data_IF_142148607833
#
_entry.id   IF_142148607833
#
_cell.length_a   1.000
_cell.length_b   1.000
_cell.length_c   1.000
_cell.angle_alpha   90.00
_cell.angle_beta   90.00
_cell.angle_gamma   90.00
#
_symmetry.space_group_name_H-M   'P 1'
#
loop_
_entity.id
_entity.type
_entity.pdbx_description
1 polymer ?
#
# COMPACT_ATOMS: atom_id res chain seq x y z
N UNK A 1 10.06 -10.92 4.80
CA UNK A 1 9.37 -11.01 3.32
C UNK A 1 7.79 -11.05 3.19
N UNK A 2 6.95 -11.72 4.19
CA UNK A 2 5.66 -11.77 4.17
C UNK A 2 5.15 -10.39 4.01
N UNK A 3 5.10 -9.60 4.38
CA UNK A 3 4.58 -7.94 4.08
C UNK A 3 4.60 -7.69 2.86
N UNK A 4 5.68 -7.96 2.09
CA UNK A 4 5.69 -7.50 0.75
C UNK A 4 4.70 -8.06 -0.34
N UNK A 5 4.93 -9.71 -0.29
CA UNK A 5 4.34 -10.38 -0.67
C UNK A 5 2.36 -10.19 -0.41
N UNK A 6 2.25 -10.05 0.38
CA UNK A 6 0.57 -9.67 1.13
C UNK A 6 0.63 -8.24 0.81
N UNK A 7 1.19 -7.44 0.39
CA UNK A 7 0.72 -6.18 -0.37
C UNK A 7 0.95 -6.43 -1.86
N UNK A 8 1.82 -6.66 -2.24
CA UNK A 8 1.89 -6.91 -3.84
C UNK A 8 0.91 -7.93 -4.48
N UNK A 9 0.60 -9.39 -4.33
CA UNK A 9 0.15 -10.30 -4.70
C UNK A 9 -1.06 -10.98 -4.02
N UNK A 10 -1.43 -10.27 -2.45
CA UNK A 10 -2.24 -11.17 -2.41
C UNK A 10 -3.70 -10.22 -1.33
N UNK A 11 -3.24 -8.79 -1.59
CA UNK A 11 -4.45 -7.80 -0.57
C UNK A 11 -5.10 -7.53 -1.87
N UNK A 12 -6.62 -7.20 -1.65
CA UNK A 12 -7.87 -6.90 -2.36
C UNK A 12 -7.15 -5.24 -3.02
N UNK A 13 -6.50 -4.68 -2.52
CA UNK A 13 -6.10 -3.45 -3.29
C UNK A 13 -4.57 -3.38 -3.66
N UNK A 14 -3.84 -4.70 -4.19
CA UNK A 14 -3.07 -4.91 -5.11
C UNK A 14 -2.92 -4.37 -6.45
N UNK A 15 -4.46 -4.18 -6.74
CA UNK A 15 -3.93 -3.56 -8.15
C UNK A 15 -4.40 -1.86 -8.65
N UNK A 16 -4.74 -1.56 -7.09
CA UNK A 16 -4.72 0.13 -6.65
C UNK A 16 -3.11 0.67 -6.93
N UNK A 17 -3.00 1.96 -7.36
CA UNK A 17 -2.03 2.94 -7.27
C UNK A 17 -2.15 3.67 -6.43
N UNK A 18 -0.95 3.71 -5.74
CA UNK A 18 -1.11 5.51 -5.21
C UNK A 18 -0.31 6.39 -5.72
N UNK A 19 -0.23 7.46 -5.01
CA UNK A 19 0.77 8.95 -5.62
C UNK A 19 1.61 8.16 -6.33
N UNK A 20 2.47 7.30 -5.96
CA UNK A 20 3.35 6.56 -7.17
C UNK A 20 3.31 6.34 -8.61
N UNK A 21 1.70 5.56 -8.39
CA UNK A 21 1.41 5.18 -10.02
C UNK A 21 1.68 3.91 -10.00
N UNK A 22 2.42 3.23 -9.13
CA UNK A 22 2.65 2.16 -9.32
C UNK A 22 2.03 1.07 -8.79
N UNK A 23 0.91 0.26 -9.96
CA UNK A 23 -0.15 -0.86 -9.25
C UNK A 23 0.94 -2.33 -9.01
N UNK A 24 1.62 -2.73 -9.92
CA UNK A 24 2.18 -3.73 -9.97
C UNK A 24 4.03 -3.90 -10.06
N UNK A 25 4.56 -5.06 -8.97
CA UNK A 25 5.97 -4.55 -9.18
C UNK A 25 6.77 -6.07 -9.64
N UNK A 26 7.87 -6.29 -10.45
CA UNK A 26 8.53 -6.96 -10.94
C UNK A 26 9.37 -7.70 -9.90
N UNK A 27 9.92 -9.22 -10.21
CA UNK A 27 10.65 -9.81 -8.95
C UNK A 27 11.87 -8.82 -8.51
N UNK A 28 12.67 -8.28 -9.64
CA UNK A 28 13.58 -7.05 -9.13
C UNK A 28 13.06 -5.88 -8.01
N UNK A 29 12.10 -5.58 -8.52
CA UNK A 29 11.46 -3.98 -7.80
C UNK A 29 10.81 -5.00 -6.52
N UNK A 30 10.19 -6.01 -6.23
CA UNK A 30 10.20 -6.52 -5.14
C UNK A 30 11.41 -6.54 -4.40
N UNK A 31 12.64 -7.35 -4.75
CA UNK A 31 13.83 -7.32 -3.73
C UNK A 31 14.32 -6.29 -3.64
N UNK A 32 13.96 -5.07 -4.32
CA UNK A 32 14.10 -3.39 -4.05
C UNK A 32 13.36 -3.15 -3.22
N UNK A 33 12.08 -3.16 -3.28
CA UNK A 33 11.36 -2.62 -1.90
C UNK A 33 11.48 -3.73 -0.33
N UNK A 34 11.85 -4.75 -0.87
CA UNK A 34 12.25 -5.09 0.73
C UNK A 34 13.39 -4.83 1.49
N UNK A 35 14.46 -4.66 0.28
CA UNK A 35 15.66 -3.60 1.06
C UNK A 35 15.20 -2.75 1.27
N UNK A 36 14.27 -1.24 0.78
CA UNK A 36 14.18 -0.21 1.16
C UNK A 36 13.11 0.08 2.41
N UNK A 37 12.50 -1.29 2.69
CA UNK A 37 11.79 -1.56 3.88
C UNK A 37 12.53 -1.62 5.05
N UNK A 38 13.54 -2.31 5.08
CA UNK A 38 14.27 -2.10 6.00
C UNK A 38 15.23 -0.98 6.58
N UNK A 39 15.42 -0.08 5.75
CA UNK A 39 15.86 1.18 6.29
C UNK A 39 15.11 2.13 5.95
N UNK A 40 14.74 2.70 7.11
CA UNK A 40 13.42 3.45 7.67
C UNK A 40 13.79 5.12 7.04
N UNK A 41 12.50 5.28 6.36
CA UNK A 41 12.12 6.36 5.16
C UNK A 41 11.30 6.68 6.00
N UNK A 42 10.57 8.28 5.40
CA UNK A 42 10.16 9.27 5.71
C UNK A 42 8.74 8.49 5.11
N UNK A 43 7.42 8.43 5.37
CA UNK A 43 6.51 8.35 5.07
C UNK A 43 6.07 9.46 3.89
N UNK A 44 5.69 8.82 2.64
CA UNK A 44 4.63 9.77 1.91
C UNK A 44 3.49 9.98 1.61
N UNK A 45 3.11 10.96 0.39
CA UNK A 45 2.09 11.65 0.97
C UNK A 45 1.07 10.34 0.36
N UNK A 46 -0.31 10.37 0.33
CA UNK A 46 -1.15 9.49 0.04
C UNK A 46 -2.32 10.19 -0.87
N UNK A 47 -2.69 9.33 -1.44
CA UNK A 47 -3.41 9.71 -2.35
C UNK A 47 -5.03 9.25 -2.26
N UNK A 48 -5.69 11.05 -2.27
CA UNK A 48 -7.23 10.29 -1.53
C UNK A 48 -8.14 10.92 -2.72
N UNK A 49 -9.00 9.55 -2.38
CA UNK A 49 -10.20 9.26 -3.33
C UNK A 49 -11.55 9.09 -2.43
N UNK A 50 -12.39 9.86 -3.37
CA UNK A 50 -13.59 9.92 -2.45
C UNK A 50 -14.62 8.57 -2.44
N UNK A 51 -14.86 8.17 -1.83
CA UNK A 51 -15.86 6.52 -1.80
C UNK A 51 -17.56 6.93 -1.09
N UNK A 52 -18.52 6.46 -1.42
CA UNK A 52 -19.67 6.47 -1.18
C UNK A 52 -19.71 5.88 -0.11
N UNK A 53 -20.37 6.23 0.99
CA UNK A 53 -21.32 5.46 2.05
C UNK A 53 -21.96 4.42 1.87
N UNK A 54 -21.90 3.09 1.92
CA UNK A 54 -22.74 1.94 2.22
C UNK A 54 -24.24 2.85 2.80
N UNK A 55 -25.44 2.70 2.04
CA UNK A 55 -26.90 3.12 2.19
C UNK A 55 -26.88 4.68 2.49
N UNK A 56 -25.88 5.83 2.07
CA UNK A 56 -26.21 6.97 2.35
C UNK A 56 -25.28 7.80 1.24
N UNK A 57 -26.33 8.65 0.59
CA UNK A 57 -25.74 10.30 -0.17
C UNK A 57 -23.97 10.43 -0.05
N UNK A 58 -23.91 10.47 1.39
CA UNK A 58 -22.44 11.13 2.06
C UNK A 58 -21.21 10.25 1.60
N UNK A 59 -20.08 11.05 0.62
CA UNK A 59 -18.87 10.40 0.55
C UNK A 59 -17.92 10.49 1.68
N UNK A 60 -16.81 9.61 1.99
CA UNK A 60 -15.46 9.32 2.84
C UNK A 60 -14.19 9.32 1.74
N UNK A 61 -13.22 10.09 2.31
CA UNK A 61 -11.99 9.93 1.81
C UNK A 61 -11.55 9.03 2.33
N UNK A 62 -10.66 8.33 1.24
CA UNK A 62 -10.22 6.82 1.35
C UNK A 62 -9.01 7.28 1.31
N UNK A 63 -7.84 7.28 1.77
CA UNK A 63 -6.30 7.33 1.54
C UNK A 63 -5.97 5.69 0.79
N UNK A 64 -5.21 5.71 -0.43
CA UNK A 64 -4.35 4.91 -1.03
C UNK A 64 -2.79 4.96 -0.99
N UNK A 65 -2.16 4.76 0.30
CA UNK A 65 -0.79 4.97 0.20
C UNK A 65 0.51 4.57 -1.10
N UNK A 66 1.46 4.26 -1.22
CA UNK A 66 2.41 4.27 -1.98
C UNK A 66 2.53 2.58 -1.64
N UNK A 67 2.65 1.42 -2.52
CA UNK A 67 3.34 0.27 -2.56
C UNK A 67 4.51 0.10 -1.17
N UNK A 68 5.04 1.16 -0.78
CA UNK A 68 6.10 1.38 -0.11
C UNK A 68 5.35 1.62 1.28
N UNK A 69 4.09 2.48 1.76
CA UNK A 69 3.72 2.85 2.80
C UNK A 69 3.21 1.41 3.26
N UNK A 70 2.33 0.86 2.61
CA UNK A 70 1.49 -0.55 2.76
C UNK A 70 2.12 -1.20 2.79
N UNK A 71 3.78 -1.81 2.20
CA UNK A 71 4.58 -2.67 3.02
C UNK A 71 4.83 -2.79 4.29
N UNK A 72 5.62 -1.41 4.81
CA UNK A 72 5.90 -0.89 5.75
C UNK A 72 4.79 -1.03 6.47
N UNK A 73 3.36 -0.41 6.55
CA UNK A 73 2.26 -0.54 7.15
C UNK A 73 2.12 -2.01 7.89
N UNK A 74 1.71 -2.76 6.75
CA UNK A 74 1.83 -4.87 6.57
C UNK A 74 3.03 -5.59 7.83
N UNK A 75 4.56 -5.11 7.82
CA UNK A 75 5.02 -5.02 8.56
C UNK A 75 4.66 -4.87 9.80
N UNK A 76 4.23 -4.22 10.39
CA UNK A 76 3.54 -4.01 11.56
C UNK A 76 2.55 -4.75 12.16
N UNK A 77 1.54 -5.08 11.29
CA UNK A 77 0.59 -6.18 11.62
C UNK A 77 0.90 -7.43 11.98
N UNK A 78 1.70 -7.62 11.93
CA UNK A 78 2.46 -9.66 12.11
C UNK A 78 1.99 -10.08 13.25
N UNK A 79 1.36 -9.51 14.33
CA UNK A 79 1.06 -9.93 16.01
C UNK A 79 0.33 -9.10 16.91
N UNK A 80 -0.72 -9.78 16.12
CA UNK A 80 -2.11 -9.45 17.08
C UNK A 80 -3.37 -10.26 16.51
#
# INVERSE_FOLDING_TARGET
MIAVRRVTQENKGKKTAGIDGIKTLTNKQRLALVAKIKVSTKAQPTRRVWIPKPGRTEKRPLGIPTIYDRALQARGHSGS
#
